data_IF_204976610612
#
_entry.id   IF_204976610612
#
_cell.length_a   1.000
_cell.length_b   1.000
_cell.length_c   1.000
_cell.angle_alpha   90.00
_cell.angle_beta   90.00
_cell.angle_gamma   90.00
#
_symmetry.space_group_name_H-M   'P 1'
#
loop_
_entity.id
_entity.type
_entity.pdbx_description
1 polymer ?
#
# COMPACT_ATOMS: atom_id res chain seq x y z
N UNK A 1 28.92 11.51 -5.14
CA UNK A 1 28.37 10.73 -4.12
C UNK A 1 26.65 11.31 -3.80
N UNK A 2 25.44 10.56 -3.91
CA UNK A 2 24.04 10.60 -3.67
C UNK A 2 24.20 10.70 -1.70
N UNK A 3 23.64 11.90 -1.34
CA UNK A 3 23.40 12.08 0.12
C UNK A 3 21.88 11.97 0.18
N UNK A 4 21.25 11.22 0.91
CA UNK A 4 19.73 11.23 1.20
C UNK A 4 19.88 11.28 2.67
N UNK A 5 18.43 12.21 3.64
CA UNK A 5 18.20 12.18 5.02
C UNK A 5 17.20 11.48 5.10
N UNK A 6 16.96 10.54 6.12
CA UNK A 6 15.58 9.93 5.96
C UNK A 6 14.65 10.76 7.41
N UNK A 7 14.07 11.54 7.18
CA UNK A 7 13.47 12.22 8.31
C UNK A 7 11.82 11.56 8.65
N UNK A 8 11.23 10.57 8.26
CA UNK A 8 9.82 9.95 8.48
C UNK A 8 10.05 8.45 7.95
N UNK A 9 9.53 7.25 8.96
CA UNK A 9 9.64 6.32 8.33
C UNK A 9 8.17 5.90 8.65
N UNK A 10 7.28 5.01 8.19
CA UNK A 10 5.81 4.61 7.88
C UNK A 10 5.84 3.28 7.55
N UNK A 11 5.25 2.28 7.89
CA UNK A 11 5.04 0.72 8.31
C UNK A 11 3.66 0.54 8.38
N UNK A 12 3.77 -0.93 7.95
CA UNK A 12 2.59 -1.71 8.13
C UNK A 12 2.34 -3.31 7.80
N UNK A 13 2.41 -3.82 8.29
CA UNK A 13 1.93 -5.12 8.61
C UNK A 13 1.28 -5.76 8.90
N UNK A 14 0.47 -7.11 9.26
CA UNK A 14 -0.11 -7.47 9.67
C UNK A 14 0.11 -7.74 11.54
N UNK A 15 -0.45 -7.39 12.20
CA UNK A 15 0.16 -7.64 13.50
C UNK A 15 1.28 -6.78 14.12
N UNK A 16 1.60 -6.19 13.20
CA UNK A 16 2.72 -4.79 13.11
C UNK A 16 2.39 -3.79 12.50
N UNK A 17 1.17 -2.65 13.09
CA UNK A 17 0.73 -1.77 12.66
C UNK A 17 1.72 0.03 12.18
N UNK A 18 2.33 -0.10 13.03
CA UNK A 18 3.21 1.29 12.73
C UNK A 18 4.99 0.67 12.91
N UNK A 19 5.84 1.81 12.41
CA UNK A 19 7.14 1.78 12.50
C UNK A 19 7.43 1.43 14.73
N UNK A 20 6.79 2.22 14.91
CA UNK A 20 7.10 1.88 16.58
C UNK A 20 6.99 0.44 17.03
N UNK A 21 5.67 -0.06 16.71
CA UNK A 21 5.73 -1.67 16.52
C UNK A 21 6.48 -2.45 16.31
N UNK A 22 6.88 -2.84 14.81
CA UNK A 22 8.03 -3.29 14.62
C UNK A 22 9.50 -2.83 15.49
N UNK A 23 9.67 -1.91 15.88
CA UNK A 23 10.85 -1.60 16.39
C UNK A 23 10.51 -2.43 17.96
N UNK A 24 9.38 -2.48 18.65
CA UNK A 24 9.17 -2.75 19.51
C UNK A 24 9.37 -4.37 19.32
N UNK A 25 8.65 -4.81 18.30
CA UNK A 25 8.83 -6.27 18.31
C UNK A 25 10.00 -7.10 18.11
N UNK A 26 10.49 -6.11 17.58
CA UNK A 26 12.48 -6.36 17.15
C UNK A 26 13.37 -6.32 18.46
N UNK A 27 12.54 -5.82 19.65
CA UNK A 27 12.90 -5.93 21.07
C UNK A 27 12.48 -6.82 21.92
N UNK A 28 11.63 -7.62 21.50
CA UNK A 28 11.13 -8.77 22.37
C UNK A 28 9.07 -8.49 22.55
N UNK A 29 8.76 -7.63 22.22
CA UNK A 29 7.17 -7.41 22.09
C UNK A 29 6.31 -8.24 21.79
N UNK A 30 5.33 -8.77 21.98
CA UNK A 30 4.34 -9.58 21.15
C UNK A 30 3.20 -8.92 19.78
N UNK A 31 3.13 -9.37 18.79
CA UNK A 31 1.89 -9.05 18.09
C UNK A 31 1.36 -7.99 18.66
N UNK A 32 0.26 -7.78 17.69
CA UNK A 32 -1.11 -6.15 18.08
C UNK A 32 -1.98 -7.34 17.38
N UNK A 33 -3.05 -6.73 17.80
CA UNK A 33 -4.55 -7.53 17.00
C UNK A 33 -4.49 -6.36 16.14
N UNK A 34 -4.70 -6.95 15.09
CA UNK A 34 -4.98 -5.85 13.70
C UNK A 34 -5.65 -6.23 12.80
N UNK A 35 -6.74 -5.13 11.93
CA UNK A 35 -7.35 -5.77 10.58
C UNK A 35 -6.67 -6.42 10.11
N UNK A 36 -6.90 -7.64 8.64
CA UNK A 36 -6.02 -7.59 7.42
C UNK A 36 -5.54 -7.49 7.09
N UNK A 37 -6.48 -5.92 6.85
CA UNK A 37 -5.36 -5.01 5.83
C UNK A 37 -5.56 -3.26 6.26
N UNK A 38 -4.71 -2.35 5.94
CA UNK A 38 -5.45 -0.93 6.93
C UNK A 38 -6.26 -0.53 6.03
N UNK A 39 -6.89 0.40 6.75
CA UNK A 39 -7.57 1.38 5.94
C UNK A 39 -7.29 2.65 5.48
N UNK A 40 -6.94 3.14 4.05
CA UNK A 40 -6.05 4.28 4.19
C UNK A 40 -6.85 5.77 4.30
N UNK A 41 -6.55 6.32 5.10
CA UNK A 41 -7.32 7.64 5.34
C UNK A 41 -7.55 8.44 4.39
N UNK A 42 -6.23 8.37 3.10
CA UNK A 42 -5.97 9.35 2.28
C UNK A 42 -7.46 9.10 0.92
N UNK A 43 -7.92 7.88 0.87
CA UNK A 43 -8.71 8.05 0.05
C UNK A 43 -10.13 7.94 0.37
N UNK A 44 -10.84 8.52 -0.69
CA UNK A 44 -12.35 8.38 -0.41
C UNK A 44 -13.03 6.94 -0.13
N UNK A 45 -13.72 6.98 0.78
CA UNK A 45 -14.58 5.78 0.64
C UNK A 45 -14.57 4.45 -0.42
N UNK A 46 -15.06 4.77 -1.36
CA UNK A 46 -15.38 4.28 -3.16
C UNK A 46 -14.02 3.73 -3.02
N UNK A 47 -12.92 4.58 -3.64
CA UNK A 47 -11.85 4.09 -3.87
C UNK A 47 -10.81 3.30 -2.68
N UNK A 48 -11.10 3.70 -1.32
CA UNK A 48 -10.64 2.17 -0.65
C UNK A 48 -11.05 1.37 -0.76
N UNK A 49 -12.42 0.66 -0.84
CA UNK A 49 -12.71 -0.05 -0.64
C UNK A 49 -12.83 -0.85 -2.03
N UNK A 50 -11.94 -0.16 -3.23
CA UNK A 50 -11.92 -0.67 -4.55
C UNK A 50 -10.32 -1.23 -4.44
N UNK A 51 -9.64 -0.54 -3.55
CA UNK A 51 -8.07 -0.06 -3.22
C UNK A 51 -7.45 -1.88 -3.23
N UNK A 52 -6.80 -2.52 -3.77
CA UNK A 52 -6.16 -3.73 -3.43
C UNK A 52 -5.71 -3.90 -1.84
N UNK A 53 -5.05 -5.29 -1.33
CA UNK A 53 -4.34 -5.08 -0.41
C UNK A 53 -3.17 -4.44 -0.36
N UNK A 54 -2.01 -4.67 -1.30
CA UNK A 54 -0.76 -3.75 -1.77
C UNK A 54 -0.77 -2.30 -1.41
N UNK A 55 -2.10 -1.83 -2.61
CA UNK A 55 -2.23 -0.62 -2.66
C UNK A 55 -2.28 -0.21 -0.97
N UNK A 56 -3.49 -0.64 -0.07
CA UNK A 56 -4.18 0.08 0.88
C UNK A 56 -2.49 -0.05 1.70
N UNK A 57 -1.75 -1.09 1.81
CA UNK A 57 -0.15 -0.87 2.32
C UNK A 57 0.36 0.06 2.45
N UNK A 58 0.29 -0.35 1.14
CA UNK A 58 1.62 1.09 0.22
C UNK A 58 1.36 2.52 0.92
N UNK A 59 -0.34 2.96 0.68
CA UNK A 59 -0.87 4.18 1.16
C UNK A 59 -0.32 4.83 2.37
N UNK A 60 -0.98 3.49 3.42
CA UNK A 60 -0.96 4.15 4.89
C UNK A 60 0.53 3.65 5.25
N UNK A 61 1.38 3.35 4.53
CA UNK A 61 2.69 3.28 5.30
C UNK A 61 3.19 4.92 4.76
N UNK A 62 3.09 5.15 3.40
CA UNK A 62 3.27 6.36 2.85
C UNK A 62 2.80 7.37 3.49
N UNK A 63 1.43 7.65 4.10
CA UNK A 63 1.38 8.42 4.64
C UNK A 63 1.52 8.56 5.93
N UNK A 64 2.04 7.42 6.79
CA UNK A 64 2.46 7.80 8.08
C UNK A 64 4.21 8.10 7.77
N UNK A 65 5.23 8.04 7.17
CA UNK A 65 5.47 7.95 6.95
C UNK A 65 5.99 10.11 6.33
N UNK A 66 4.80 10.60 5.90
CA UNK A 66 4.59 11.96 5.99
C UNK A 66 4.29 12.61 6.73
N UNK A 67 3.36 11.78 7.88
CA UNK A 67 3.16 12.45 9.20
C UNK A 67 4.54 12.37 10.29
N UNK A 68 5.07 11.13 10.20
CA UNK A 68 6.05 11.61 11.11
C UNK A 68 7.49 12.30 10.81
N UNK A 69 7.34 13.12 9.20
CA UNK A 69 8.13 13.67 8.77
C UNK A 69 7.65 15.23 9.24
N UNK A 70 6.83 15.12 9.47
CA UNK A 70 5.62 16.43 9.71
C UNK A 70 5.65 17.25 7.83
N UNK A 71 5.41 16.49 7.03
CA UNK A 71 5.53 17.00 5.69
C UNK A 71 4.04 16.64 5.40
N UNK A 72 3.46 17.76 4.40
CA UNK A 72 2.37 17.65 3.19
C UNK A 72 2.83 16.70 2.63
N UNK A 73 1.83 15.41 2.35
CA UNK A 73 1.71 14.53 1.31
C UNK A 73 1.66 15.19 -0.23
N UNK A 74 0.97 16.21 -0.55
CA UNK A 74 0.27 16.91 -1.74
C UNK A 74 1.94 17.27 -2.49
N UNK A 75 2.58 18.06 -1.40
CA UNK A 75 4.15 18.49 -1.88
C UNK A 75 5.03 17.90 -2.26
N UNK A 76 5.04 16.80 -2.10
CA UNK A 76 6.19 15.82 -2.02
C UNK A 76 5.90 15.04 -3.49
N UNK A 77 6.98 14.93 -4.32
CA UNK A 77 6.94 13.73 -5.11
C UNK A 77 7.20 12.52 -4.44
N UNK A 78 6.66 11.29 -5.04
CA UNK A 78 6.35 10.12 -4.49
C UNK A 78 7.05 9.11 -5.57
N UNK A 79 7.05 7.94 -5.25
CA UNK A 79 8.05 6.86 -5.83
C UNK A 79 7.87 5.59 -5.03
N UNK A 80 6.86 4.78 -5.61
CA UNK A 80 6.53 3.58 -5.32
C UNK A 80 6.91 2.44 -6.08
N UNK A 81 8.02 1.37 -5.22
CA UNK A 81 8.51 0.10 -5.91
C UNK A 81 7.81 -1.09 -5.37
N UNK A 82 7.32 -1.93 -6.63
CA UNK A 82 7.07 -3.35 -6.06
C UNK A 82 8.16 -3.99 -6.60
N UNK A 83 8.09 -5.27 -5.94
CA UNK A 83 8.59 -6.52 -6.42
C UNK A 83 7.75 -7.77 -7.43
N UNK A 84 6.73 -7.45 -7.61
CA UNK A 84 5.28 -8.52 -8.06
C UNK A 84 3.80 -7.88 -8.26
N UNK A 85 3.76 -6.57 -7.59
CA UNK A 85 2.56 -6.44 -8.06
C UNK A 85 1.77 -6.71 -7.16
N UNK A 86 0.65 -7.05 -7.26
CA UNK A 86 -0.78 -7.76 -6.62
C UNK A 86 -0.78 -9.27 -7.26
N UNK A 87 0.11 -10.12 -6.46
CA UNK A 87 -0.01 -11.30 -6.83
C UNK A 87 -1.51 -11.87 -6.82
N UNK A 88 -1.92 -11.67 -5.87
CA UNK A 88 -3.58 -12.11 -5.99
C UNK A 88 -4.31 -11.73 -7.27
N UNK A 89 -4.19 -10.59 -7.76
CA UNK A 89 -4.54 -10.23 -8.97
C UNK A 89 -4.18 -10.77 -10.34
N UNK A 90 -2.67 -10.91 -10.16
CA UNK A 90 -2.38 -11.80 -11.30
C UNK A 90 -2.77 -12.81 -11.51
N UNK A 91 -3.08 -13.69 -9.92
CA UNK A 91 -3.23 -15.50 -9.84
C UNK A 91 -5.16 -15.03 -10.18
N UNK A 92 -5.37 -14.38 -9.97
CA UNK A 92 -6.87 -14.08 -10.73
C UNK A 92 -6.98 -13.72 -12.09
N UNK A 93 -5.86 -13.18 -12.34
CA UNK A 93 -6.40 -12.55 -14.07
C UNK A 93 -5.97 -13.83 -15.08
N UNK A 94 -4.36 -14.94 -14.12
CA UNK A 94 -4.07 -16.12 -14.98
C UNK A 94 -5.19 -17.26 -15.13
N UNK A 95 -5.76 -17.28 -14.31
CA UNK A 95 -6.95 -17.91 -13.97
C UNK A 95 -8.15 -17.68 -14.84
N UNK A 96 -8.50 -16.73 -14.95
CA UNK A 96 -9.79 -16.39 -15.66
C UNK A 96 -9.58 -16.14 -16.83
N UNK A 97 -7.95 -16.10 -17.42
CA UNK A 97 -7.46 -16.06 -18.80
C UNK A 97 -7.84 -17.60 -19.40
N UNK A 98 -7.52 -18.57 -18.32
CA UNK A 98 -7.51 -19.88 -18.72
C UNK A 98 -8.90 -20.43 -19.01
N UNK A 99 -9.24 -19.90 -18.17
CA UNK A 99 -11.37 -20.49 -18.37
C UNK A 99 -12.39 -19.89 -18.80
N UNK A 100 -11.90 -18.42 -18.93
CA UNK A 100 -13.13 -17.82 -19.70
C UNK A 100 -12.27 -16.10 -19.48
N UNK A 101 -11.90 -16.12 -20.41
CA UNK A 101 -11.42 -14.35 -21.29
C UNK A 101 -12.73 -13.66 -21.15
N UNK A 102 -13.38 -13.57 -21.12
CA UNK A 102 -14.43 -12.65 -21.10
C UNK A 102 -14.93 -12.05 -19.78
N UNK A 103 -14.53 -12.69 -19.01
CA UNK A 103 -15.26 -12.54 -17.29
C UNK A 103 -14.15 -11.77 -16.99
N UNK A 104 -13.07 -11.65 -17.28
CA UNK A 104 -11.80 -10.38 -16.34
C UNK A 104 -12.82 -9.14 -15.73
N UNK A 105 -12.91 -8.71 -14.85
CA UNK A 105 -13.19 -7.76 -13.78
C UNK A 105 -12.32 -6.76 -14.31
N UNK A 106 -13.20 -5.71 -15.17
CA UNK A 106 -12.47 -4.49 -15.11
C UNK A 106 -11.47 -3.36 -13.82
N UNK A 107 -12.58 -3.70 -12.96
CA UNK A 107 -11.58 -3.20 -11.34
C UNK A 107 -10.47 -3.94 -10.87
N UNK A 108 -10.01 -5.20 -11.29
CA UNK A 108 -9.39 -6.34 -11.12
C UNK A 108 -7.86 -5.73 -12.08
N UNK A 109 -8.04 -5.72 -12.96
CA UNK A 109 -8.10 -5.32 -14.44
C UNK A 109 -7.18 -4.00 -14.22
N UNK A 110 -7.91 -3.01 -13.91
CA UNK A 110 -7.34 -1.58 -13.53
C UNK A 110 -6.62 -1.72 -12.91
N UNK A 111 -6.50 -2.47 -11.62
CA UNK A 111 -5.06 -2.71 -10.69
C UNK A 111 -4.16 -2.98 -10.54
N UNK A 112 -3.84 -4.48 -12.01
CA UNK A 112 -2.96 -5.38 -12.10
C UNK A 112 -1.98 -4.87 -12.18
N UNK A 113 -1.44 -3.11 -12.27
CA UNK A 113 -0.49 -2.51 -12.86
C UNK A 113 0.74 -2.09 -11.97
N UNK A 114 1.83 -2.25 -11.89
CA UNK A 114 3.00 -1.77 -10.88
C UNK A 114 2.03 -0.46 -10.50
N UNK A 115 2.31 0.07 -11.13
CA UNK A 115 2.10 1.67 -10.64
C UNK A 115 0.57 1.82 -10.06
N UNK A 116 -0.29 0.65 -9.57
CA UNK A 116 -1.25 1.09 -9.34
C UNK A 116 -1.16 1.67 -7.81
N UNK A 117 -0.68 1.61 -7.05
CA UNK A 117 -0.35 2.56 -5.70
C UNK A 117 -0.15 3.68 -5.79
N UNK A 118 0.81 4.70 -6.86
CA UNK A 118 1.09 5.89 -7.41
C UNK A 118 -0.23 6.55 -7.77
N UNK A 119 -0.89 5.53 -8.55
CA UNK A 119 -2.14 6.10 -9.24
C UNK A 119 -2.99 6.41 -7.97
N UNK A 120 -3.32 5.59 -7.01
CA UNK A 120 -4.42 5.81 -6.06
C UNK A 120 -3.47 6.79 -5.50
N UNK A 121 -2.33 7.06 -4.85
CA UNK A 121 -1.73 8.08 -4.05
C UNK A 121 -1.87 9.84 -4.78
N UNK A 122 -1.79 9.55 -5.99
CA UNK A 122 -2.32 10.89 -7.12
C UNK A 122 -3.19 11.23 -7.11
N UNK A 123 -4.39 10.48 -6.76
CA UNK A 123 -6.37 10.67 -6.67
C UNK A 123 -6.60 11.28 -5.03
N UNK A 124 -5.47 10.72 -4.14
CA UNK A 124 -5.75 10.88 -2.92
C UNK A 124 -5.20 12.45 -1.96
N UNK A 125 -3.61 12.35 -2.37
CA UNK A 125 -2.99 13.29 -2.32
C UNK A 125 -2.75 14.90 -2.94
#
# INVERSE_FOLDING_TARGET
>A
MLTATIEGIGFWTQGLPTWDAAVAFAHGADLQDTPARPSPQLLAPNERRRAPDTVAVSLDAALAACHAAGRDPTTLPSVFTSTHGDLAITDYMCTTLASDPTAISPTKFHNSVHNAAAGYWTIGA
#
